data_IF_007273631452
#
_entry.id   IF_007273631452
#
_cell.length_a   1.000
_cell.length_b   1.000
_cell.length_c   1.000
_cell.angle_alpha   90.00
_cell.angle_beta   90.00
_cell.angle_gamma   90.00
#
_symmetry.space_group_name_H-M   'P 1'
#
loop_
_entity.id
_entity.type
_entity.pdbx_description
1 polymer ?
#
# COMPACT_ATOMS: atom_id res chain seq x y z
N UNK A 1 -11.70 6.16 -12.88
CA UNK A 1 -10.72 5.75 -12.77
C UNK A 1 -9.99 5.56 -11.94
N UNK A 2 -9.37 4.32 -11.56
CA UNK A 2 -8.59 3.92 -10.46
C UNK A 2 -7.27 4.23 -10.01
N UNK A 3 -6.95 5.00 -9.09
CA UNK A 3 -5.79 5.48 -8.77
C UNK A 3 -4.48 4.67 -9.54
N UNK A 4 -4.83 3.09 -8.79
CA UNK A 4 -3.64 2.20 -8.72
C UNK A 4 -4.08 1.33 -10.31
N UNK A 5 -4.86 1.56 -11.17
CA UNK A 5 -5.50 1.17 -11.86
C UNK A 5 -6.68 0.03 -12.19
N UNK A 6 -6.56 -0.82 -11.00
CA UNK A 6 -7.99 -1.29 -9.81
C UNK A 6 -8.12 -0.66 -8.48
N UNK A 7 -9.09 -1.18 -8.18
CA UNK A 7 -9.33 -0.99 -7.12
C UNK A 7 -8.69 -3.07 -6.06
N UNK A 8 -9.04 -3.29 -6.64
CA UNK A 8 -8.81 -4.69 -6.59
C UNK A 8 -6.93 -5.32 -5.90
N UNK A 9 -6.44 -4.99 -7.09
CA UNK A 9 -4.58 -4.98 -6.79
C UNK A 9 -4.42 -4.15 -8.07
N UNK A 10 -3.33 -3.43 -8.22
CA UNK A 10 -2.84 -2.41 -8.96
C UNK A 10 -1.10 -1.69 -8.35
N UNK A 11 -0.46 -0.99 -9.37
CA UNK A 11 0.80 -0.53 -8.98
C UNK A 11 0.54 0.84 -9.83
N UNK A 12 1.65 1.88 -8.89
CA UNK A 12 1.76 3.19 -9.53
C UNK A 12 2.98 2.91 -9.60
N UNK A 13 3.97 3.00 -11.00
CA UNK A 13 5.55 3.51 -10.98
C UNK A 13 5.84 4.52 -9.63
N UNK A 14 7.37 4.37 -9.20
CA UNK A 14 7.67 5.45 -8.16
C UNK A 14 7.82 6.63 -9.37
N UNK A 15 8.16 7.00 -10.44
CA UNK A 15 7.95 8.62 -11.23
C UNK A 15 6.33 8.81 -11.43
N UNK A 16 5.47 7.84 -11.13
CA UNK A 16 4.16 8.50 -11.20
C UNK A 16 2.93 8.77 -10.02
N UNK A 17 3.41 8.18 -8.63
CA UNK A 17 3.28 8.52 -7.54
C UNK A 17 3.07 9.85 -6.91
N UNK A 18 2.74 10.04 -7.59
CA UNK A 18 2.38 11.80 -6.92
C UNK A 18 1.02 12.22 -6.69
N UNK A 19 0.03 11.98 -6.14
CA UNK A 19 -1.15 12.23 -6.16
C UNK A 19 -1.46 12.94 -4.39
N UNK A 20 -2.04 14.19 -5.12
CA UNK A 20 -2.69 14.67 -3.86
C UNK A 20 -4.00 14.62 -4.07
N UNK A 21 -4.78 14.45 -3.11
CA UNK A 21 -6.33 14.20 -2.38
C UNK A 21 -6.58 15.83 -1.89
N UNK A 22 -7.63 16.04 -2.63
CA UNK A 22 -8.30 17.89 -2.04
C UNK A 22 -9.35 17.61 -2.21
N UNK A 23 -10.87 17.34 -1.24
CA UNK A 23 -9.80 17.81 0.17
C UNK A 23 -9.10 16.18 0.50
N UNK A 24 -8.04 16.44 1.54
CA UNK A 24 -7.61 15.33 2.27
C UNK A 24 -8.31 15.12 3.81
N UNK A 25 -9.17 14.76 3.44
CA UNK A 25 -9.69 14.21 5.20
C UNK A 25 -9.49 14.05 6.20
N UNK A 26 -9.29 14.68 7.40
CA UNK A 26 -8.55 14.60 8.42
C UNK A 26 -9.24 12.79 8.94
N UNK A 27 -10.35 12.34 8.77
CA UNK A 27 -10.66 11.66 9.28
C UNK A 27 -10.45 10.43 8.35
N UNK A 28 -10.14 10.13 7.69
CA UNK A 28 -9.05 9.31 6.62
C UNK A 28 -7.66 8.85 7.29
N UNK A 29 -7.09 9.74 7.46
CA UNK A 29 -5.98 10.33 8.11
C UNK A 29 -6.02 9.38 9.62
N UNK A 30 -6.95 9.23 10.52
CA UNK A 30 -7.16 9.26 11.50
C UNK A 30 -7.51 7.82 11.45
N UNK A 31 -8.06 6.70 10.53
CA UNK A 31 -8.44 5.54 10.21
C UNK A 31 -7.58 4.85 9.81
N UNK A 32 -6.39 5.48 9.35
CA UNK A 32 -4.87 4.83 8.58
C UNK A 32 -4.38 3.90 9.98
N UNK A 33 -4.04 2.56 9.37
CA UNK A 33 -3.20 2.15 10.56
C UNK A 33 -1.67 1.49 9.77
N UNK A 34 -0.60 1.58 10.60
CA UNK A 34 0.55 1.77 9.48
C UNK A 34 1.38 0.98 10.37
N UNK A 35 2.53 0.14 8.99
CA UNK A 35 3.42 -1.14 10.33
C UNK A 35 4.98 -0.87 9.29
N UNK A 36 5.94 -0.74 9.61
CA UNK A 36 7.31 -0.75 9.17
C UNK A 36 7.59 -2.68 8.92
N UNK A 37 7.89 -2.81 7.38
CA UNK A 37 8.49 -4.38 7.19
C UNK A 37 9.49 -4.53 7.75
N UNK A 38 9.75 -5.68 8.19
CA UNK A 38 11.15 -6.62 8.46
C UNK A 38 12.26 -6.58 7.55
N UNK A 39 13.31 -7.08 8.00
CA UNK A 39 14.58 -6.82 6.84
C UNK A 39 13.62 -7.94 5.68
N UNK A 40 12.93 -9.19 5.83
CA UNK A 40 12.42 -9.48 5.00
C UNK A 40 11.15 -9.25 4.40
N UNK A 41 11.00 -7.90 4.56
CA UNK A 41 9.32 -7.54 3.38
C UNK A 41 8.14 -7.93 4.58
N UNK A 42 8.20 -8.77 5.04
CA UNK A 42 7.08 -8.90 6.13
C UNK A 42 6.62 -7.88 6.92
N UNK A 43 4.94 -7.66 6.99
CA UNK A 43 4.28 -6.88 7.71
C UNK A 43 3.12 -8.12 8.22
N UNK A 44 3.30 -7.13 9.40
CA UNK A 44 1.49 -7.45 10.43
C UNK A 44 1.01 -6.36 11.48
N UNK A 45 -0.57 -7.11 11.37
CA UNK A 45 -1.22 -5.90 11.73
C UNK A 45 -2.42 -6.58 12.39
N UNK A 46 -2.67 -6.50 13.97
CA UNK A 46 -3.24 -7.09 15.24
C UNK A 46 -4.32 -6.19 14.92
N UNK A 47 -5.87 -7.31 15.87
CA UNK A 47 -6.57 -5.97 16.76
C UNK A 47 -7.64 -5.75 15.08
N UNK A 48 -7.85 -5.38 14.21
CA UNK A 48 -8.73 -5.30 13.15
C UNK A 48 -9.77 -5.61 13.34
N UNK A 49 -10.71 -4.68 13.36
CA UNK A 49 -12.32 -5.22 13.30
C UNK A 49 -12.40 -5.85 11.59
N UNK A 50 -13.22 -6.92 11.53
CA UNK A 50 -14.02 -7.18 10.33
C UNK A 50 -14.25 -5.91 9.47
N UNK A 51 -14.24 -5.86 8.09
CA UNK A 51 -14.44 -4.98 7.10
C UNK A 51 -13.52 -5.44 6.29
N UNK A 52 -13.10 -4.59 5.35
CA UNK A 52 -12.68 -4.10 3.85
C UNK A 52 -11.64 -3.31 3.95
N UNK A 53 -10.69 -3.74 3.40
CA UNK A 53 -9.01 -3.22 3.88
C UNK A 53 -8.61 -2.72 2.74
N UNK A 54 -7.90 -1.63 1.95
CA UNK A 54 -7.00 -1.70 1.32
C UNK A 54 -5.26 -1.60 2.20
N UNK A 55 -4.83 -2.24 1.26
CA UNK A 55 -3.78 -2.64 1.74
C UNK A 55 -2.52 -1.74 0.96
N UNK A 56 -1.84 -0.94 1.27
CA UNK A 56 -0.81 0.23 0.45
C UNK A 56 0.32 -0.44 0.68
N UNK A 57 1.22 -0.55 0.19
CA UNK A 57 3.38 -0.87 0.10
C UNK A 57 3.76 0.15 -0.52
N UNK A 58 4.62 0.82 -0.30
CA UNK A 58 6.05 1.66 -1.14
C UNK A 58 6.85 1.21 -1.44
N UNK A 59 7.24 0.60 -2.42
CA UNK A 59 8.86 -0.47 -2.68
C UNK A 59 9.74 0.45 -3.69
N UNK A 60 10.63 1.18 -3.04
CA UNK A 60 11.41 2.54 -3.84
C UNK A 60 12.94 1.80 -3.70
N UNK A 61 14.04 1.66 -4.84
CA UNK A 61 14.88 1.71 -4.55
C UNK A 61 15.76 2.18 -5.65
N UNK A 62 17.05 2.90 -5.77
CA UNK A 62 17.98 3.44 -6.94
C UNK A 62 18.58 2.45 -7.20
N UNK A 63 19.21 2.32 -8.95
CA UNK A 63 20.45 1.69 -8.67
C UNK A 63 21.70 2.51 -8.85
N UNK A 64 22.90 2.12 -8.69
CA UNK A 64 23.75 3.01 -8.89
C UNK A 64 24.30 3.52 -10.25
N UNK A 65 23.96 4.94 -10.26
CA UNK A 65 24.99 5.47 -12.10
C UNK A 65 23.45 5.83 -12.37
N UNK A 66 21.97 5.51 -11.75
CA UNK A 66 20.96 5.95 -12.48
C UNK A 66 19.74 6.57 -11.50
N UNK A 67 20.49 7.24 -10.25
CA UNK A 67 19.90 7.81 -9.33
C UNK A 67 18.36 8.46 -9.41
N UNK A 68 18.69 9.48 -10.66
CA UNK A 68 17.53 10.39 -11.75
C UNK A 68 16.46 9.29 -11.87
N UNK A 69 16.63 7.92 -11.64
CA UNK A 69 15.37 7.07 -12.22
C UNK A 69 15.45 6.34 -10.91
N UNK A 70 14.55 6.80 -9.93
CA UNK A 70 14.01 5.74 -9.01
C UNK A 70 13.39 4.51 -9.16
N UNK A 71 13.35 3.54 -9.22
CA UNK A 71 12.65 1.65 -9.65
C UNK A 71 12.00 1.91 -8.48
N UNK A 72 10.75 0.77 -8.78
CA UNK A 72 9.81 0.23 -7.92
C UNK A 72 8.49 1.23 -8.22
N UNK A 73 8.16 1.64 -6.99
CA UNK A 73 6.66 1.88 -7.05
C UNK A 73 5.32 2.23 -5.54
N UNK A 74 4.37 1.75 -5.73
CA UNK A 74 3.21 1.87 -4.79
C UNK A 74 2.76 0.92 -5.77
N UNK A 75 2.13 -0.08 -4.36
CA UNK A 75 1.49 -1.67 -4.48
C UNK A 75 0.09 -1.09 -3.67
N UNK A 76 -1.29 -1.51 -4.22
CA UNK A 76 -2.40 -1.77 -3.28
C UNK A 76 -2.92 -2.99 -3.45
N UNK A 77 -3.53 -3.81 -2.41
CA UNK A 77 -4.79 -4.31 -2.45
C UNK A 77 -5.61 -4.71 -2.01
N UNK A 78 -6.66 -4.77 -2.13
CA UNK A 78 -8.01 -5.10 -1.46
C UNK A 78 -8.06 -6.25 -0.80
N UNK A 79 -8.56 -6.38 0.60
CA UNK A 79 -8.81 -7.58 1.51
C UNK A 79 -9.91 -7.61 2.36
N UNK A 80 -10.87 -8.61 2.30
CA UNK A 80 -12.10 -8.89 2.98
C UNK A 80 -11.60 -9.35 4.38
N UNK A 81 -11.71 -8.65 5.82
CA UNK A 81 -11.54 -9.44 6.79
C UNK A 81 -12.63 -9.69 7.58
N UNK A 82 -12.77 -11.29 8.23
CA UNK A 82 -14.19 -11.56 8.81
C UNK A 82 -13.59 -11.53 10.14
N UNK A 83 -14.54 -11.32 11.33
CA UNK A 83 -13.94 -11.55 12.52
C UNK A 83 -13.16 -12.50 13.01
N UNK A 84 -12.66 -12.14 13.88
CA UNK A 84 -11.55 -13.21 14.57
C UNK A 84 -10.69 -14.05 13.67
N UNK A 85 -10.78 -14.08 12.24
CA UNK A 85 -10.18 -14.50 11.73
C UNK A 85 -8.61 -13.70 10.96
N UNK A 86 -7.62 -14.51 10.53
CA UNK A 86 -6.40 -13.52 9.95
C UNK A 86 -6.31 -14.06 8.72
N UNK A 87 -5.93 -13.00 7.91
CA UNK A 87 -5.78 -13.28 6.16
C UNK A 87 -3.85 -13.03 5.96
N UNK A 88 -3.69 -13.69 5.15
CA UNK A 88 -2.35 -13.86 4.55
C UNK A 88 -2.16 -13.22 3.23
N UNK A 89 -1.28 -12.60 3.05
CA UNK A 89 -1.48 -11.61 2.17
C UNK A 89 -0.36 -11.32 1.36
N UNK A 90 -0.22 -11.64 -0.09
CA UNK A 90 0.97 -10.92 -0.81
C UNK A 90 0.88 -9.84 -1.53
N UNK A 91 1.84 -8.91 -1.43
CA UNK A 91 1.22 -7.39 -2.38
C UNK A 91 2.56 -7.75 -3.45
N UNK A 92 2.63 -7.49 -4.57
CA UNK A 92 3.18 -7.94 -5.81
C UNK A 92 2.52 -7.57 -7.11
N UNK A 93 3.07 -6.95 -7.63
CA UNK A 93 2.74 -6.56 -9.30
C UNK A 93 3.71 -6.97 -10.56
#
# INVERSE_FOLDING_TARGET
MALYGSIDSGFIPAFAARVQFSPDDPAYQQTRKTAVCDAQGNFNFTDLPAGKYFLIAAVMWTIPGQEYMPQGGALLKSVALANGKSERVILTH
#
